data_IF_978956157418
#
_entry.id   IF_978956157418
#
_cell.length_a   1.000
_cell.length_b   1.000
_cell.length_c   1.000
_cell.angle_alpha   90.00
_cell.angle_beta   90.00
_cell.angle_gamma   90.00
#
_symmetry.space_group_name_H-M   'P 1'
#
loop_
_entity.id
_entity.type
_entity.pdbx_description
1 polymer ?
#
# COMPACT_ATOMS: atom_id res chain seq x y z
N UNK A 1 -16.16 19.43 17.35
CA UNK A 1 -15.26 20.10 16.57
C UNK A 1 -15.28 19.80 15.48
N UNK A 2 -15.83 20.62 14.74
CA UNK A 2 -16.13 20.67 13.54
C UNK A 2 -14.59 20.94 12.55
N UNK A 3 -14.17 19.91 12.34
CA UNK A 3 -13.24 19.93 11.23
C UNK A 3 -13.56 20.82 9.81
N UNK A 4 -13.19 21.35 9.31
CA UNK A 4 -13.63 22.33 7.70
C UNK A 4 -12.47 21.57 6.87
N UNK A 5 -13.16 21.42 5.60
CA UNK A 5 -11.68 20.85 4.84
C UNK A 5 -10.93 21.27 4.61
N UNK A 6 -10.50 23.04 4.64
CA UNK A 6 -9.60 23.85 4.48
C UNK A 6 -8.36 23.69 5.56
N UNK A 7 -8.45 23.53 6.52
CA UNK A 7 -7.67 23.60 7.78
C UNK A 7 -6.68 22.08 7.74
N UNK A 8 -7.88 20.71 7.36
CA UNK A 8 -7.10 19.98 7.15
C UNK A 8 -6.49 20.08 5.94
N UNK A 9 -6.86 20.64 4.69
CA UNK A 9 -5.59 20.51 3.78
C UNK A 9 -4.95 21.21 3.82
N UNK A 10 -4.61 22.12 4.85
CA UNK A 10 -3.65 23.15 4.97
C UNK A 10 -2.70 22.55 5.78
N UNK A 11 -2.83 21.86 6.71
CA UNK A 11 -2.13 20.95 7.75
C UNK A 11 -1.48 19.86 6.75
N UNK A 12 -2.40 19.25 5.82
CA UNK A 12 -1.49 18.11 4.74
C UNK A 12 -0.48 18.81 4.20
N UNK A 13 -0.96 19.89 3.64
CA UNK A 13 0.23 20.86 2.56
C UNK A 13 1.53 21.08 3.70
N UNK A 14 1.19 21.58 4.48
CA UNK A 14 2.36 21.54 5.68
C UNK A 14 3.27 20.39 5.66
N UNK A 15 2.74 19.26 6.14
CA UNK A 15 3.28 18.49 6.91
C UNK A 15 4.02 17.64 5.37
N UNK A 16 3.03 17.49 4.34
CA UNK A 16 3.85 17.38 2.70
C UNK A 16 4.99 17.94 2.35
N UNK A 17 4.95 19.60 2.57
CA UNK A 17 6.37 19.85 2.07
C UNK A 17 7.64 19.43 2.93
N UNK A 18 7.36 19.21 4.47
CA UNK A 18 8.88 18.83 5.41
C UNK A 18 9.12 17.58 4.97
N UNK A 19 8.56 16.61 4.51
CA UNK A 19 8.86 15.44 3.82
C UNK A 19 10.41 15.48 3.00
N UNK A 20 10.07 16.21 2.31
CA UNK A 20 10.91 17.05 0.94
C UNK A 20 12.12 17.66 1.47
N UNK A 21 11.33 18.64 2.35
CA UNK A 21 12.85 19.78 2.58
C UNK A 21 13.64 19.48 4.23
N UNK A 22 12.98 18.09 4.72
CA UNK A 22 13.74 17.70 5.81
C UNK A 22 13.74 18.51 7.24
N UNK A 23 13.13 19.46 6.47
CA UNK A 23 13.42 20.67 7.60
C UNK A 23 12.36 19.69 8.95
N UNK A 24 13.24 20.23 10.21
CA UNK A 24 12.54 19.25 11.37
C UNK A 24 12.37 18.31 11.59
N UNK A 25 12.95 17.46 10.35
CA UNK A 25 13.20 16.21 11.01
C UNK A 25 14.00 15.37 12.14
N UNK A 26 13.71 14.70 13.34
CA UNK A 26 14.41 13.87 14.35
C UNK A 26 14.48 12.64 14.18
N UNK A 27 13.84 11.68 13.02
CA UNK A 27 14.02 10.29 13.05
C UNK A 27 14.40 9.98 11.48
N UNK A 28 14.98 9.23 11.33
CA UNK A 28 15.98 8.42 10.27
C UNK A 28 15.28 7.14 10.28
N UNK A 29 15.08 6.87 8.68
CA UNK A 29 14.70 5.31 8.24
C UNK A 29 15.94 5.01 7.66
N UNK A 30 16.77 3.88 8.18
CA UNK A 30 17.53 3.02 7.27
C UNK A 30 16.82 2.24 6.24
N UNK A 31 16.87 2.31 5.02
CA UNK A 31 16.66 1.00 3.88
C UNK A 31 18.09 0.70 3.17
N UNK A 32 17.77 -0.49 2.59
CA UNK A 32 19.35 -1.34 2.03
C UNK A 32 19.63 -0.31 1.07
N UNK A 33 21.33 -1.03 1.47
CA UNK A 33 22.80 -0.36 0.89
C UNK A 33 22.71 1.08 1.77
N UNK A 34 22.27 1.44 2.93
CA UNK A 34 22.75 2.26 3.98
C UNK A 34 21.98 4.16 3.76
N UNK A 35 20.63 3.87 2.22
CA UNK A 35 20.27 5.18 2.42
C UNK A 35 18.99 5.51 3.07
N UNK A 36 18.68 6.40 3.24
CA UNK A 36 17.93 6.81 4.22
C UNK A 36 16.68 8.18 4.44
N UNK A 37 16.01 7.84 4.74
CA UNK A 37 14.39 8.84 4.56
C UNK A 37 14.76 9.43 6.07
N UNK A 38 14.02 10.80 5.57
CA UNK A 38 14.19 11.94 7.10
C UNK A 38 12.73 11.88 7.22
N UNK A 39 12.19 11.94 8.41
CA UNK A 39 10.52 12.08 8.50
C UNK A 39 10.94 12.57 10.16
N UNK A 40 9.18 12.58 11.01
CA UNK A 40 8.93 13.26 11.71
C UNK A 40 8.77 12.43 12.84
N UNK A 41 8.62 12.33 14.27
CA UNK A 41 8.25 11.66 15.24
C UNK A 41 6.51 12.26 15.71
N UNK A 42 5.46 11.69 15.48
CA UNK A 42 4.63 12.12 16.02
C UNK A 42 4.68 11.77 18.05
N UNK A 43 5.41 10.85 18.61
CA UNK A 43 5.46 10.63 19.85
C UNK A 43 7.03 10.14 19.83
N UNK A 44 7.80 10.64 20.83
CA UNK A 44 9.34 10.33 21.24
C UNK A 44 9.48 9.01 21.63
N UNK A 45 10.28 8.66 20.40
CA UNK A 45 11.39 6.88 20.32
C UNK A 45 12.68 7.19 20.84
N UNK A 46 12.47 6.29 21.68
CA UNK A 46 13.78 5.86 22.59
C UNK A 46 15.28 6.27 21.49
N UNK A 47 14.31 5.43 20.41
CA UNK A 47 15.54 5.78 19.10
C UNK A 47 15.72 6.18 18.17
N UNK A 48 16.52 7.35 17.56
CA UNK A 48 15.88 7.81 16.07
C UNK A 48 16.07 7.40 14.72
N UNK A 49 16.37 6.31 14.65
CA UNK A 49 16.89 5.18 14.08
C UNK A 49 15.91 4.22 14.12
N UNK A 50 15.13 3.92 12.66
CA UNK A 50 14.05 2.45 12.46
C UNK A 50 14.86 2.00 11.34
N UNK A 51 15.34 0.69 11.25
CA UNK A 51 15.86 -0.27 10.35
C UNK A 51 14.57 -1.10 9.43
N UNK A 52 14.52 -0.72 8.71
CA UNK A 52 13.68 -1.28 7.45
C UNK A 52 14.20 -1.74 6.50
N UNK A 53 15.67 -2.36 6.57
CA UNK A 53 15.96 -2.82 5.06
C UNK A 53 16.26 -4.41 4.91
N UNK A 54 15.40 -4.87 5.69
CA UNK A 54 14.82 -6.14 5.09
C UNK A 54 13.58 -6.19 3.71
N UNK A 55 12.86 -4.86 3.83
CA UNK A 55 11.15 -4.82 2.69
C UNK A 55 11.61 -4.17 1.86
N UNK A 56 10.69 -4.25 0.68
CA UNK A 56 11.03 -3.69 -0.50
C UNK A 56 10.86 -2.32 -0.48
N UNK A 57 11.89 -1.80 -1.18
CA UNK A 57 12.53 -0.17 -0.75
C UNK A 57 11.30 0.59 -1.66
N UNK A 58 10.73 0.04 -2.48
CA UNK A 58 9.55 0.80 -3.08
C UNK A 58 8.24 0.74 -2.34
N UNK A 59 7.85 0.14 -1.84
CA UNK A 59 6.60 0.08 -0.96
C UNK A 59 6.80 0.99 0.37
N UNK A 60 8.07 0.65 0.73
CA UNK A 60 8.56 1.33 1.88
C UNK A 60 8.48 3.05 2.02
N UNK A 61 9.13 3.50 0.56
CA UNK A 61 8.70 4.56 0.43
C UNK A 61 7.22 5.13 -0.25
N UNK A 62 6.69 3.91 -0.63
CA UNK A 62 4.79 4.28 -0.92
C UNK A 62 4.51 4.25 0.77
N UNK A 63 4.57 3.66 1.39
CA UNK A 63 4.27 3.73 2.92
C UNK A 63 4.23 5.03 3.55
N UNK A 64 5.45 5.95 2.98
CA UNK A 64 5.88 7.06 3.76
C UNK A 64 5.45 7.79 3.10
N UNK A 65 5.29 8.10 1.58
CA UNK A 65 4.22 8.83 0.97
C UNK A 65 2.58 9.08 1.36
N UNK A 66 2.29 7.55 1.41
CA UNK A 66 1.18 7.86 2.20
C UNK A 66 0.52 8.54 3.40
N UNK A 67 1.68 8.11 4.17
CA UNK A 67 1.69 9.12 5.47
C UNK A 67 1.99 10.32 5.46
N UNK A 68 2.85 11.21 4.67
CA UNK A 68 2.76 12.80 4.09
C UNK A 68 1.90 13.06 3.50
N UNK A 69 1.20 12.78 2.15
CA UNK A 69 0.37 12.82 1.51
C UNK A 69 -1.22 12.55 1.15
N UNK A 70 -1.03 11.51 2.18
CA UNK A 70 -2.14 10.73 1.89
C UNK A 70 -2.98 10.19 1.13
N UNK A 71 -1.76 9.63 -0.13
CA UNK A 71 -2.38 8.80 -1.08
C UNK A 71 -0.60 8.46 -0.95
N UNK A 72 -0.40 7.18 -2.67
CA UNK A 72 0.81 6.90 -2.56
C UNK A 72 0.42 6.18 -4.61
N UNK A 73 1.58 6.63 -5.14
CA UNK A 73 1.73 6.00 -6.37
C UNK A 73 3.03 5.29 -6.71
N UNK A 74 2.93 3.74 -7.38
CA UNK A 74 4.07 3.06 -7.89
C UNK A 74 5.50 4.29 -8.42
N UNK A 75 6.18 3.71 -7.93
CA UNK A 75 7.53 4.78 -8.34
C UNK A 75 8.22 4.68 -9.33
N UNK A 76 7.53 3.48 -10.29
CA UNK A 76 7.75 3.43 -11.63
C UNK A 76 6.35 2.91 -12.55
N UNK A 77 6.32 3.02 -13.63
CA UNK A 77 5.38 2.85 -14.79
C UNK A 77 5.47 1.12 -15.03
N UNK A 78 6.42 0.63 -14.48
CA UNK A 78 6.98 -0.80 -15.09
C UNK A 78 6.22 -2.02 -13.55
N UNK A 79 6.05 -1.33 -12.46
CA UNK A 79 5.24 -2.39 -11.62
C UNK A 79 4.04 -2.34 -11.81
N UNK A 80 3.35 -3.63 -12.12
CA UNK A 80 1.91 -3.92 -12.05
C UNK A 80 0.55 -3.16 -11.83
N UNK A 81 0.04 -2.42 -11.68
CA UNK A 81 -0.79 -1.66 -10.71
C UNK A 81 -2.06 -2.78 -9.72
N UNK A 82 -1.89 -3.47 -10.06
CA UNK A 82 -2.61 -4.67 -9.30
C UNK A 82 -2.39 -4.99 -8.25
N UNK A 83 -1.31 -5.95 -8.40
CA UNK A 83 -0.27 -6.48 -7.46
C UNK A 83 0.37 -5.17 -6.56
N UNK A 84 0.53 -3.97 -6.93
CA UNK A 84 1.10 -3.27 -6.28
C UNK A 84 0.34 -2.88 -5.03
N UNK A 85 -0.71 -1.70 -5.60
CA UNK A 85 -1.80 -1.94 -5.09
C UNK A 85 -1.95 -3.30 -3.82
N UNK A 86 -2.03 -4.68 -4.28
CA UNK A 86 -2.01 -5.74 -3.35
C UNK A 86 -1.37 -5.59 -1.98
N UNK A 87 -0.15 -5.57 -2.49
CA UNK A 87 1.48 -4.99 -1.61
C UNK A 87 1.15 -3.98 -0.73
N UNK A 88 0.75 -2.97 -0.80
CA UNK A 88 0.51 -2.11 -0.20
C UNK A 88 -0.73 -2.13 1.00
N UNK A 89 -1.61 -3.31 0.41
CA UNK A 89 -2.62 -3.08 1.52
C UNK A 89 -2.05 -4.31 2.17
N UNK A 90 -0.93 -5.63 1.86
CA UNK A 90 -0.13 -5.93 3.10
C UNK A 90 0.69 -5.07 3.50
N UNK A 91 1.25 -4.57 3.15
CA UNK A 91 2.13 -3.36 4.24
C UNK A 91 1.28 -2.34 4.78
N UNK A 92 0.00 -2.21 4.59
CA UNK A 92 -0.81 -1.72 5.78
C UNK A 92 -1.22 -2.61 6.91
N UNK A 93 -1.63 -4.28 6.37
CA UNK A 93 -1.87 -4.99 7.65
C UNK A 93 -0.34 -5.32 8.72
N UNK A 94 0.69 -5.60 7.57
CA UNK A 94 1.93 -5.79 8.30
C UNK A 94 2.16 -4.73 9.53
N UNK A 95 2.38 -3.30 9.51
CA UNK A 95 2.78 -2.08 10.68
C UNK A 95 1.05 -1.99 10.82
N UNK A 96 0.41 -2.24 10.88
CA UNK A 96 -1.05 -2.23 11.45
C UNK A 96 -1.55 -0.23 10.89
N UNK A 97 -1.69 -0.31 9.80
CA UNK A 97 -1.84 1.01 9.20
C UNK A 97 -3.06 1.15 8.60
N UNK A 98 -4.34 1.15 9.64
CA UNK A 98 -5.46 0.77 8.99
C UNK A 98 -6.13 1.83 7.88
N UNK A 99 -5.51 3.25 7.66
CA UNK A 99 -5.76 4.21 6.52
C UNK A 99 -5.10 3.59 5.29
N UNK A 100 -3.76 3.17 5.31
CA UNK A 100 -3.16 2.55 4.27
C UNK A 100 -3.84 1.27 3.78
N UNK A 101 -4.36 0.54 4.66
CA UNK A 101 -5.27 -0.42 4.41
C UNK A 101 -6.55 -0.26 3.46
N UNK A 102 -6.82 0.75 4.35
CA UNK A 102 -8.43 0.78 3.22
C UNK A 102 -8.39 1.66 1.96
N UNK A 103 -7.34 2.53 1.99
CA UNK A 103 -6.77 3.35 0.77
C UNK A 103 -6.27 2.61 -0.61
N UNK A 104 -5.54 1.51 -0.24
CA UNK A 104 -5.08 0.19 -0.74
C UNK A 104 -6.68 -0.66 -1.27
N UNK A 105 -7.26 -1.08 -0.95
CA UNK A 105 -8.38 -1.75 -0.79
C UNK A 105 -9.53 -0.91 -1.89
N UNK A 106 -9.29 0.40 -1.95
CA UNK A 106 -10.28 1.44 -2.76
C UNK A 106 -9.52 0.66 -4.36
N UNK A 107 -8.38 1.50 -4.19
CA UNK A 107 -7.34 1.47 -5.10
C UNK A 107 -7.81 0.07 -6.26
N UNK A 108 -7.32 -0.76 -5.72
CA UNK A 108 -7.55 -2.14 -5.73
C UNK A 108 -8.77 -2.67 -6.90
N UNK A 109 -10.00 -2.33 -5.99
CA UNK A 109 -11.27 -2.22 -5.86
C UNK A 109 -11.96 -1.67 -7.43
N UNK A 110 -11.45 -0.42 -7.43
CA UNK A 110 -11.12 0.55 -8.72
C UNK A 110 -10.82 -0.28 -9.75
N UNK A 111 -9.19 -0.76 -9.83
CA UNK A 111 -8.94 -1.05 -11.02
C UNK A 111 -9.39 -2.45 -11.44
N UNK A 112 -10.13 -3.76 -10.53
CA UNK A 112 -10.77 -5.05 -11.02
C UNK A 112 -12.22 -4.39 -11.49
N UNK A 113 -12.83 -3.03 -11.13
CA UNK A 113 -13.85 -3.05 -11.81
C UNK A 113 -14.09 -2.33 -13.52
N UNK A 114 -12.74 -1.85 -13.38
CA UNK A 114 -12.01 -1.20 -14.76
C UNK A 114 -11.42 -2.07 -15.53
N UNK A 115 -11.75 -3.54 -15.24
CA UNK A 115 -11.46 -4.90 -16.21
C UNK A 115 -10.04 -5.55 -15.69
N UNK A 116 -8.93 -4.94 -14.67
CA UNK A 116 -7.96 -5.28 -14.48
C UNK A 116 -8.01 -6.72 -13.89
N UNK A 117 -9.21 -7.41 -13.92
CA UNK A 117 -8.90 -8.30 -13.28
C UNK A 117 -8.65 -9.59 -14.51
N UNK A 118 -8.75 -9.14 -15.98
CA UNK A 118 -8.12 -9.72 -17.02
C UNK A 118 -6.62 -10.06 -16.90
N UNK A 119 -5.95 -9.39 -16.14
CA UNK A 119 -4.88 -9.50 -16.16
C UNK A 119 -3.83 -10.17 -16.09
N UNK A 120 -2.90 -10.91 -16.40
CA UNK A 120 -2.18 -12.00 -16.09
C UNK A 120 -1.35 -11.90 -14.54
N UNK A 121 -1.32 -10.48 -13.97
CA UNK A 121 -1.57 -10.24 -12.55
C UNK A 121 -2.73 -10.85 -11.29
N UNK A 122 -3.86 -11.14 -12.19
CA UNK A 122 -5.16 -11.26 -11.05
C UNK A 122 -4.75 -12.56 -10.00
N UNK A 123 -4.33 -13.67 -10.47
CA UNK A 123 -3.87 -14.60 -9.80
C UNK A 123 -3.29 -14.56 -8.79
N UNK A 124 -1.74 -13.55 -9.18
CA UNK A 124 -0.78 -13.47 -8.85
C UNK A 124 -0.82 -12.43 -7.18
N UNK A 125 -1.60 -11.57 -7.34
CA UNK A 125 -2.63 -10.61 -6.71
C UNK A 125 -3.30 -11.74 -5.65
N UNK A 126 -4.50 -12.57 -5.79
CA UNK A 126 -5.07 -13.41 -5.41
C UNK A 126 -3.77 -14.38 -4.57
N UNK A 127 -3.22 -14.53 -4.83
CA UNK A 127 -2.15 -15.60 -4.17
C UNK A 127 -0.82 -14.84 -3.14
N UNK A 128 -0.43 -13.45 -3.39
CA UNK A 128 -0.32 -12.35 -2.25
C UNK A 128 -1.32 -12.13 -1.23
N UNK A 129 -2.67 -11.82 -1.93
CA UNK A 129 -3.55 -11.69 -0.45
C UNK A 129 -3.55 -12.29 0.72
N UNK A 130 -3.42 -14.15 0.07
CA UNK A 130 -3.65 -15.18 0.58
C UNK A 130 -2.66 -15.71 1.44
N UNK A 131 -1.04 -15.53 0.85
CA UNK A 131 0.06 -15.72 1.67
C UNK A 131 0.00 -14.65 2.98
N UNK A 132 -0.25 -13.27 2.62
CA UNK A 132 -0.08 -12.32 3.50
C UNK A 132 -0.36 -11.86 4.24
N UNK A 133 -2.01 -12.03 3.91
CA UNK A 133 -3.09 -11.49 5.63
C UNK A 133 -3.38 -12.52 5.70
N UNK A 134 -3.75 -12.40 7.12
CA UNK A 134 -4.65 -13.74 8.30
C UNK A 134 -6.01 -14.12 7.86
N UNK A 135 -6.34 -15.41 7.94
CA UNK A 135 -7.72 -16.09 7.70
C UNK A 135 -9.16 -14.99 8.06
N UNK A 136 -8.77 -14.21 8.60
CA UNK A 136 -10.05 -13.52 9.44
C UNK A 136 -10.26 -11.80 8.70
N UNK A 137 -8.90 -11.57 8.11
CA UNK A 137 -8.93 -10.62 7.20
C UNK A 137 -9.85 -10.38 5.39
N UNK A 138 -10.97 -10.19 6.06
CA UNK A 138 -11.98 -10.29 4.78
C UNK A 138 -11.54 -9.00 3.73
N UNK A 139 -10.95 -8.27 4.41
CA UNK A 139 -11.18 -6.76 3.35
C UNK A 139 -10.53 -7.12 2.20
N UNK A 140 -9.35 -7.31 1.62
CA UNK A 140 -9.08 -7.52 0.34
C UNK A 140 -9.59 -8.85 -0.26
N UNK A 141 -9.98 -9.74 0.76
CA UNK A 141 -10.23 -11.52 0.70
C UNK A 141 -11.56 -11.57 -0.33
N UNK A 142 -12.84 -10.54 0.40
CA UNK A 142 -13.98 -10.98 -0.28
C UNK A 142 -13.83 -9.35 -1.49
N UNK A 143 -13.25 -9.41 -1.56
CA UNK A 143 -13.32 -8.62 -3.05
C UNK A 143 -12.84 -9.33 -4.46
N UNK A 144 -11.47 -9.76 -4.12
CA UNK A 144 -10.94 -10.52 -5.16
C UNK A 144 -11.78 -12.25 -5.24
N UNK A 145 -12.57 -12.89 -3.87
CA UNK A 145 -13.71 -13.65 -4.16
C UNK A 145 -14.76 -13.32 -4.93
N UNK A 146 -15.54 -12.10 -5.12
CA UNK A 146 -16.58 -11.44 -5.83
C UNK A 146 -16.30 -11.40 -6.93
N UNK A 147 -14.77 -10.93 -7.07
CA UNK A 147 -14.39 -10.51 -8.55
C UNK A 147 -14.21 -11.73 -9.52
N UNK A 148 -13.63 -12.96 -8.95
CA UNK A 148 -13.32 -14.29 -9.44
C UNK A 148 -14.52 -15.00 -9.86
N UNK A 149 -15.38 -15.40 -8.65
CA UNK A 149 -17.05 -15.53 -8.79
C UNK A 149 -17.60 -14.84 -10.13
N UNK A 150 -17.48 -13.52 -10.35
CA UNK A 150 -18.55 -12.73 -11.09
C UNK A 150 -17.45 -13.28 -12.65
N UNK A 151 -16.05 -13.33 -12.08
CA UNK A 151 -15.75 -13.84 -13.62
C UNK A 151 -15.20 -15.61 -14.09
N UNK A 152 -15.72 -16.39 -13.42
CA UNK A 152 -15.60 -17.83 -13.08
C UNK A 152 -15.14 -18.38 -14.43
N UNK A 153 -16.26 -17.68 -15.09
CA UNK A 153 -16.22 -19.36 -16.60
C UNK A 153 -15.01 -18.44 -17.74
N UNK A 154 -14.50 -17.27 -17.36
CA UNK A 154 -13.33 -16.94 -18.31
C UNK A 154 -11.78 -17.51 -17.62
N UNK A 155 -12.30 -17.40 -16.05
CA UNK A 155 -10.89 -17.62 -15.20
C UNK A 155 -10.54 -19.28 -15.38
N UNK A 156 -11.72 -19.81 -15.35
CA UNK A 156 -11.74 -21.51 -15.30
C UNK A 156 -10.83 -22.14 -16.59
N UNK A 157 -10.76 -21.02 -17.69
CA UNK A 157 -10.04 -21.66 -19.03
C UNK A 157 -8.56 -20.93 -18.69
N UNK A 158 -8.42 -19.70 -18.04
CA UNK A 158 -6.60 -19.36 -17.80
C UNK A 158 -5.61 -20.37 -17.03
N UNK A 159 -4.28 -20.77 -17.26
CA UNK A 159 -4.02 -21.28 -17.22
C UNK A 159 -3.14 -21.38 -15.93
N UNK A 160 -3.02 -19.86 -15.68
CA UNK A 160 -2.20 -19.04 -14.63
C UNK A 160 -2.87 -18.63 -13.63
N UNK A 161 -4.19 -18.85 -14.01
CA UNK A 161 -4.71 -18.85 -12.67
C UNK A 161 -5.10 -20.24 -11.61
N UNK A 162 -5.24 -21.27 -12.47
CA UNK A 162 -5.16 -22.66 -12.33
C UNK A 162 -3.71 -22.96 -11.64
N UNK A 163 -2.77 -22.65 -12.13
CA UNK A 163 -0.96 -22.73 -11.83
C UNK A 163 -1.05 -22.19 -10.21
N UNK A 164 -2.13 -21.00 -9.82
CA UNK A 164 -1.56 -20.40 -8.65
C UNK A 164 -2.70 -20.34 -7.73
N UNK A 165 -3.69 -20.95 -8.48
CA UNK A 165 -4.87 -20.81 -7.03
C UNK A 165 -4.63 -22.56 -6.23
#
# INVERSE_FOLDING_TARGET
MVWDGESAQRLLNGTSGMFNSRLYSDLEVLYKDGATYYVHKYIEAQENVIDLSNDDPALVKAVLRFFYYHDYEPTTNTEPMLLFHTKMYVMGAYYFIPGLKEHAKKKLRSLILDGSWETKEFPDAIAEIYDWTVESDKGLRDVVVRATTDNFDTLKTDQHFLDVA
#
